data_IF_419868556390
#
_entry.id   IF_419868556390
#
_cell.length_a   1.000
_cell.length_b   1.000
_cell.length_c   1.000
_cell.angle_alpha   90.00
_cell.angle_beta   90.00
_cell.angle_gamma   90.00
#
_symmetry.space_group_name_H-M   'P 1'
#
loop_
_entity.id
_entity.type
_entity.pdbx_description
1 polymer ?
#
# COMPACT_ATOMS: atom_id res chain seq x y z
N UNK A 1 16.86 16.75 -15.76
CA UNK A 1 15.66 15.69 -16.00
C UNK A 1 16.05 14.19 -16.17
N UNK A 2 16.26 13.14 -14.67
CA UNK A 2 16.76 11.99 -14.89
C UNK A 2 16.26 11.61 -15.57
N UNK A 3 16.93 10.10 -16.57
CA UNK A 3 16.25 9.36 -17.62
C UNK A 3 15.08 8.86 -17.21
N UNK A 4 14.79 7.71 -16.18
CA UNK A 4 14.22 7.42 -15.62
C UNK A 4 12.58 8.33 -15.90
N UNK A 5 12.88 9.67 -15.05
CA UNK A 5 11.48 10.31 -15.02
C UNK A 5 11.33 10.59 -16.36
N UNK A 6 12.04 10.90 -17.79
CA UNK A 6 11.42 11.44 -19.26
C UNK A 6 10.80 9.68 -19.27
N UNK A 7 11.18 8.27 -19.30
CA UNK A 7 10.98 7.33 -19.86
C UNK A 7 9.12 7.03 -18.92
N UNK A 8 9.36 7.50 -18.08
CA UNK A 8 8.06 7.76 -17.13
C UNK A 8 7.23 8.47 -17.19
N UNK A 9 7.39 9.41 -18.07
CA UNK A 9 6.68 10.75 -18.62
C UNK A 9 5.74 10.19 -20.17
N UNK A 10 7.15 9.87 -20.66
CA UNK A 10 6.60 9.21 -22.15
C UNK A 10 5.53 7.87 -22.08
N UNK A 11 5.32 7.40 -21.20
CA UNK A 11 4.69 5.97 -20.83
C UNK A 11 5.61 4.62 -21.08
N UNK A 12 6.57 5.11 -21.52
CA UNK A 12 7.65 3.64 -21.81
C UNK A 12 8.05 2.96 -21.40
N UNK A 13 8.32 3.43 -19.31
CA UNK A 13 8.80 2.62 -18.80
C UNK A 13 7.45 1.77 -18.76
N UNK A 14 8.39 0.43 -18.41
CA UNK A 14 7.67 -1.18 -17.92
C UNK A 14 7.84 -1.34 -16.42
N UNK A 15 6.55 -1.29 -15.67
CA UNK A 15 5.91 -1.34 -14.37
C UNK A 15 6.08 -2.85 -14.25
N UNK A 16 7.05 -3.60 -12.99
CA UNK A 16 6.65 -4.62 -12.61
C UNK A 16 6.00 -4.28 -10.95
N UNK A 17 4.52 -4.96 -11.00
CA UNK A 17 3.94 -5.18 -9.73
C UNK A 17 4.30 -6.66 -8.61
N UNK A 18 4.91 -6.63 -8.04
CA UNK A 18 4.65 -7.90 -7.01
C UNK A 18 3.81 -7.92 -5.96
N UNK A 19 3.45 -8.93 -6.46
CA UNK A 19 1.72 -9.52 -5.04
C UNK A 19 0.55 -8.81 -5.88
N UNK A 20 0.04 -9.99 -6.53
CA UNK A 20 -1.37 -9.85 -7.34
C UNK A 20 -2.65 -10.20 -6.17
N UNK A 21 -2.56 -9.49 -5.37
CA UNK A 21 -3.88 -9.45 -4.31
C UNK A 21 -4.15 -8.24 -4.44
N UNK A 22 -5.38 -8.27 -3.55
CA UNK A 22 -6.46 -7.08 -3.01
C UNK A 22 -5.55 -5.70 -3.34
N UNK A 23 -4.16 -5.62 -3.34
CA UNK A 23 -3.39 -4.13 -3.58
C UNK A 23 -2.73 -4.10 -5.02
N UNK A 24 -2.31 -4.83 -5.19
CA UNK A 24 -1.24 -5.29 -6.39
C UNK A 24 -1.68 -5.25 -7.77
N UNK A 25 -3.09 -6.20 -7.75
CA UNK A 25 -3.91 -6.09 -9.13
C UNK A 25 -4.61 -5.24 -9.35
N UNK A 26 -5.52 -4.71 -8.60
CA UNK A 26 -6.17 -3.03 -8.98
C UNK A 26 -5.13 -2.08 -9.46
N UNK A 27 -3.75 -1.73 -8.74
CA UNK A 27 -2.81 -1.17 -9.06
C UNK A 27 -2.19 -1.36 -11.01
N UNK A 28 -2.22 -2.93 -11.41
CA UNK A 28 -1.92 -3.31 -12.37
C UNK A 28 -2.89 -3.03 -13.29
N UNK A 29 -3.81 -3.01 -13.17
CA UNK A 29 -5.22 -2.39 -13.93
C UNK A 29 -4.92 -1.03 -13.95
N UNK A 30 -4.72 -0.60 -13.23
CA UNK A 30 -4.92 1.11 -13.14
C UNK A 30 -3.57 1.60 -13.82
N UNK A 31 -2.34 1.09 -14.06
CA UNK A 31 -1.45 1.33 -15.12
C UNK A 31 -1.57 1.27 -16.57
N UNK A 32 -1.98 -0.32 -16.32
CA UNK A 32 -2.35 -0.79 -17.55
C UNK A 32 -3.47 0.28 -18.24
N UNK A 33 -4.24 0.43 -17.89
CA UNK A 33 -5.76 1.90 -18.32
C UNK A 33 -4.92 3.13 -18.51
N UNK A 34 -3.60 3.44 -18.16
CA UNK A 34 -2.97 4.57 -18.52
C UNK A 34 -1.72 4.12 -19.39
N UNK A 35 -2.02 2.94 -19.98
CA UNK A 35 -1.24 2.23 -21.45
C UNK A 35 0.30 2.25 -21.21
N UNK A 36 0.60 1.72 -19.99
CA UNK A 36 1.83 1.69 -19.09
C UNK A 36 2.26 -0.21 -19.95
N UNK A 37 3.07 -0.89 -19.84
CA UNK A 37 3.47 -2.16 -20.37
C UNK A 37 3.28 -2.31 -18.67
N UNK A 38 3.04 -3.83 -18.31
CA UNK A 38 2.58 -3.89 -17.11
C UNK A 38 3.31 -5.55 -17.12
N UNK A 39 4.03 -6.04 -16.17
CA UNK A 39 4.52 -7.22 -15.84
C UNK A 39 3.91 -7.50 -14.20
N UNK A 40 3.21 -8.66 -13.88
CA UNK A 40 2.71 -9.19 -12.47
C UNK A 40 3.36 -10.01 -11.73
N UNK A 41 4.17 -10.27 -10.95
CA UNK A 41 5.11 -11.21 -9.79
C UNK A 41 3.81 -11.93 -9.26
N UNK A 42 3.80 -13.19 -9.24
CA UNK A 42 3.65 -13.39 -7.45
C UNK A 42 4.10 -14.98 -7.71
N UNK A 43 4.09 -15.85 -6.73
CA UNK A 43 4.81 -16.68 -6.12
C UNK A 43 3.57 -18.16 -6.32
N UNK A 44 1.93 -17.53 -6.48
CA UNK A 44 1.27 -18.63 -5.96
C UNK A 44 1.05 -18.85 -8.05
N UNK A 45 1.61 -19.96 -8.68
CA UNK A 45 1.42 -20.60 -9.74
C UNK A 45 -0.39 -20.29 -10.22
N UNK A 46 -1.35 -20.85 -8.88
CA UNK A 46 -2.49 -20.39 -9.29
C UNK A 46 -3.78 -19.70 -9.79
N UNK A 47 -2.75 -18.44 -8.92
CA UNK A 47 -3.19 -17.10 -9.37
C UNK A 47 -2.58 -16.63 -10.80
N UNK A 48 -1.11 -16.83 -10.98
CA UNK A 48 -0.61 -16.78 -12.22
C UNK A 48 -1.36 -17.13 -13.37
N UNK A 49 -1.58 -18.67 -13.74
CA UNK A 49 -2.31 -19.21 -14.49
C UNK A 49 -3.68 -18.84 -14.10
N UNK A 50 -4.41 -18.43 -13.54
CA UNK A 50 -5.78 -17.74 -13.56
C UNK A 50 -5.91 -16.46 -14.35
N UNK A 51 -5.14 -15.21 -13.92
CA UNK A 51 -5.13 -14.49 -14.83
C UNK A 51 -4.51 -14.48 -16.31
N UNK A 52 -3.81 -15.57 -16.50
CA UNK A 52 -2.94 -15.49 -17.60
C UNK A 52 -3.90 -16.23 -18.95
N UNK A 53 -5.35 -16.79 -18.32
CA UNK A 53 -6.51 -17.29 -18.65
C UNK A 53 -7.42 -16.06 -19.11
N UNK A 54 -7.44 -15.05 -17.69
CA UNK A 54 -7.68 -13.99 -18.29
C UNK A 54 -8.85 -14.17 -17.01
N UNK A 55 -9.48 -14.80 -16.24
CA UNK A 55 -9.85 -15.07 -14.94
C UNK A 55 -9.43 -14.31 -14.00
N UNK A 56 -11.08 -13.94 -12.82
CA UNK A 56 -10.45 -13.19 -12.08
C UNK A 56 -10.89 -13.98 -10.72
N UNK A 57 -9.87 -14.11 -9.89
CA UNK A 57 -10.16 -14.78 -8.32
C UNK A 57 -10.33 -13.62 -7.60
N UNK A 58 -10.87 -11.98 -7.92
CA UNK A 58 -11.01 -10.94 -7.06
C UNK A 58 -12.46 -10.75 -6.99
N UNK A 59 -13.32 -10.95 -5.85
CA UNK A 59 -14.66 -10.76 -6.24
C UNK A 59 -15.24 -9.42 -7.20
N UNK A 60 -14.66 -8.11 -6.90
CA UNK A 60 -15.03 -6.76 -7.64
C UNK A 60 -13.92 -6.30 -8.48
N UNK A 61 -12.96 -7.37 -9.08
CA UNK A 61 -12.59 -7.35 -10.18
C UNK A 61 -13.15 -8.23 -11.17
N UNK A 62 -13.76 -7.42 -12.60
CA UNK A 62 -14.37 -7.80 -13.67
C UNK A 62 -13.47 -9.10 -14.51
N UNK A 63 -13.70 -9.62 -15.16
CA UNK A 63 -12.73 -10.21 -16.34
C UNK A 63 -12.78 -9.42 -17.54
N UNK A 64 -13.29 -8.80 -17.40
CA UNK A 64 -13.26 -7.22 -18.27
C UNK A 64 -12.26 -6.44 -18.29
N UNK A 65 -12.25 -6.64 -16.90
CA UNK A 65 -11.14 -5.17 -16.68
C UNK A 65 -9.81 -6.34 -16.44
N UNK A 66 -9.44 -7.49 -16.62
CA UNK A 66 -8.18 -8.57 -16.54
C UNK A 66 -8.31 -8.51 -18.51
N UNK A 67 -9.06 -8.85 -18.89
CA UNK A 67 -9.15 -8.73 -20.61
C UNK A 67 -8.59 -7.53 -21.45
N UNK A 68 -9.00 -6.28 -20.44
CA UNK A 68 -8.14 -4.85 -21.18
C UNK A 68 -6.95 -4.62 -20.61
N UNK A 69 -6.51 -5.20 -19.68
CA UNK A 69 -5.11 -5.60 -19.12
C UNK A 69 -4.02 -6.05 -20.01
N UNK A 70 -4.63 -7.37 -20.85
CA UNK A 70 -4.34 -8.18 -21.63
C UNK A 70 -4.08 -7.46 -23.22
N UNK A 71 -5.01 -6.92 -23.41
CA UNK A 71 -4.85 -6.52 -24.60
C UNK A 71 -3.83 -5.23 -24.79
N UNK A 72 -3.45 -4.79 -23.35
CA UNK A 72 -2.68 -3.71 -23.07
C UNK A 72 -1.14 -4.72 -23.01
N UNK A 73 -1.16 -5.52 -23.19
CA UNK A 73 0.29 -6.35 -23.07
C UNK A 73 0.39 -6.86 -22.21
N UNK A 74 -0.21 -6.39 -20.56
CA UNK A 74 0.33 -7.56 -19.27
C UNK A 74 0.41 -8.44 -19.74
N UNK A 75 1.45 -8.76 -18.85
CA UNK A 75 1.78 -10.68 -18.45
C UNK A 75 1.68 -10.78 -16.88
N UNK A 76 1.29 -12.26 -16.49
CA UNK A 76 1.73 -12.37 -15.53
C UNK A 76 2.33 -13.83 -15.05
N UNK A 77 3.51 -13.82 -14.46
CA UNK A 77 5.23 -14.60 -14.19
C UNK A 77 5.10 -14.79 -12.78
N UNK A 78 5.77 -16.31 -13.01
CA UNK A 78 6.48 -16.67 -11.22
C UNK A 78 8.14 -16.68 -11.61
N UNK A 79 8.09 -16.23 -12.68
CA UNK A 79 9.89 -15.83 -13.35
C UNK A 79 10.71 -14.29 -12.69
N UNK A 80 10.81 -14.44 -11.68
CA UNK A 80 11.38 -13.15 -11.04
C UNK A 80 12.92 -12.25 -11.73
N UNK A 81 13.44 -13.89 -13.06
CA UNK A 81 14.31 -12.70 -13.64
C UNK A 81 13.73 -11.78 -14.28
N UNK A 82 12.57 -11.98 -14.79
CA UNK A 82 11.75 -10.70 -15.77
C UNK A 82 12.21 -9.26 -15.12
N UNK A 83 12.46 -9.41 -13.29
CA UNK A 83 12.74 -8.04 -12.87
C UNK A 83 13.63 -6.93 -13.46
N UNK A 84 14.79 -7.83 -14.72
CA UNK A 84 15.91 -6.98 -15.41
C UNK A 84 15.19 -6.52 -16.25
N UNK A 85 14.04 -6.59 -16.91
CA UNK A 85 13.61 -5.98 -17.92
C UNK A 85 12.04 -4.58 -17.10
N UNK A 86 11.74 -4.55 -16.03
CA UNK A 86 11.20 -3.30 -15.21
C UNK A 86 11.88 -2.06 -15.17
N UNK A 87 11.67 -0.99 -15.74
CA UNK A 87 12.02 0.13 -14.80
C UNK A 87 11.20 0.75 -13.45
N UNK A 88 10.12 0.01 -13.07
CA UNK A 88 9.50 0.60 -11.96
C UNK A 88 9.20 -0.63 -11.13
N UNK A 89 9.78 -1.06 -9.99
CA UNK A 89 9.02 -2.18 -9.45
C UNK A 89 8.19 -1.71 -7.74
N UNK A 90 6.78 -2.47 -7.86
CA UNK A 90 5.95 -2.23 -6.72
C UNK A 90 5.96 -3.48 -6.04
N UNK A 91 6.02 -3.33 -4.69
CA UNK A 91 6.14 -4.74 -4.07
C UNK A 91 4.70 -3.88 -3.05
N UNK A 92 4.04 -5.31 -3.41
CA UNK A 92 2.43 -5.44 -2.92
C UNK A 92 2.09 -6.45 -2.24
N UNK A 93 3.39 -6.93 -1.47
CA UNK A 93 2.90 -8.23 -0.53
C UNK A 93 2.48 -8.32 0.89
N UNK A 94 1.91 -9.37 1.05
CA UNK A 94 1.09 -9.28 2.89
C UNK A 94 2.15 -9.16 3.80
N UNK A 95 2.00 -8.17 4.43
CA UNK A 95 2.78 -8.08 6.13
C UNK A 95 1.96 -7.95 7.45
N UNK A 96 1.21 -9.69 7.73
CA UNK A 96 0.74 -10.06 8.67
C UNK A 96 1.24 -9.23 10.20
N UNK A 97 0.97 -9.74 10.97
CA UNK A 97 1.50 -10.14 12.45
C UNK A 97 1.56 -11.16 12.59
N UNK A 98 2.81 -11.00 13.51
CA UNK A 98 3.72 -12.47 14.19
C UNK A 98 2.74 -12.95 15.38
N UNK A 99 3.01 -13.43 16.38
CA UNK A 99 2.35 -14.57 17.35
C UNK A 99 2.29 -13.65 18.09
N UNK A 100 2.73 -12.62 18.74
CA UNK A 100 3.38 -11.42 19.76
C UNK A 100 3.20 -10.92 19.56
N UNK A 101 1.81 -10.22 18.19
CA UNK A 101 1.66 -8.66 17.37
C UNK A 101 2.70 -7.80 16.85
N UNK A 102 3.64 -8.74 16.64
CA UNK A 102 5.13 -7.91 16.16
C UNK A 102 5.05 -7.83 14.15
N UNK A 103 5.51 -6.77 13.68
CA UNK A 103 5.40 -7.09 11.98
C UNK A 103 6.34 -8.42 11.75
N UNK A 104 5.17 -8.80 11.18
CA UNK A 104 5.84 -9.80 10.02
C UNK A 104 6.44 -9.08 8.65
N UNK A 105 7.66 -8.90 8.29
CA UNK A 105 8.45 -8.56 7.18
C UNK A 105 8.95 -10.01 6.16
N UNK A 106 8.42 -10.97 6.70
CA UNK A 106 9.44 -11.83 5.63
C UNK A 106 8.86 -12.38 4.77
N UNK A 107 8.12 -11.39 3.96
CA UNK A 107 6.84 -11.61 3.02
C UNK A 107 8.04 -10.41 1.65
N UNK A 108 8.12 -9.64 2.60
CA UNK A 108 9.02 -8.79 2.29
C UNK A 108 10.39 -8.45 2.13
N UNK A 109 10.99 -9.29 2.98
CA UNK A 109 12.26 -10.03 2.29
C UNK A 109 12.45 -11.07 2.02
N UNK A 110 11.85 -11.76 2.13
CA UNK A 110 11.71 -12.74 0.98
C UNK A 110 11.64 -12.36 -0.89
N UNK A 111 10.68 -11.58 -1.02
CA UNK A 111 11.03 -10.48 -2.34
C UNK A 111 12.12 -10.02 -2.79
N UNK A 112 12.48 -9.30 -1.43
CA UNK A 112 14.01 -8.68 -1.68
C UNK A 112 15.01 -9.95 -2.54
N UNK A 113 15.07 -10.88 -1.50
CA UNK A 113 15.75 -11.77 -1.68
C UNK A 113 15.54 -12.57 -2.93
N UNK A 114 14.68 -12.79 -3.35
CA UNK A 114 13.97 -13.36 -4.81
C UNK A 114 14.86 -12.15 -5.85
N UNK A 115 14.52 -10.87 -6.15
CA UNK A 115 14.48 -9.97 -6.73
C UNK A 115 15.87 -9.20 -7.02
N UNK A 116 17.29 -9.27 -5.76
CA UNK A 116 18.29 -8.64 -5.58
C UNK A 116 19.17 -9.02 -6.59
N UNK A 117 19.12 -9.94 -7.07
CA UNK A 117 20.04 -10.66 -8.01
C UNK A 117 19.92 -10.20 -9.67
N UNK A 118 18.58 -9.55 -9.68
CA UNK A 118 17.75 -9.17 -11.10
C UNK A 118 17.84 -7.78 -11.34
N UNK A 119 18.37 -7.15 -10.06
CA UNK A 119 18.07 -5.71 -10.22
C UNK A 119 19.06 -5.05 -10.93
N UNK A 120 18.87 -3.79 -11.82
CA UNK A 120 20.26 -2.85 -12.48
C UNK A 120 20.07 -1.82 -12.02
N UNK A 121 21.00 -0.80 -12.83
CA UNK A 121 21.11 0.82 -12.50
C UNK A 121 19.40 0.98 -13.01
N UNK A 122 19.25 2.46 -12.34
CA UNK A 122 17.80 3.35 -12.76
C UNK A 122 16.84 2.82 -12.50
N UNK A 123 16.77 1.72 -11.99
CA UNK A 123 15.29 1.11 -11.42
C UNK A 123 15.05 2.01 -10.38
N UNK A 124 13.60 2.02 -10.22
CA UNK A 124 12.52 2.42 -9.21
C UNK A 124 11.94 1.61 -8.57
N UNK A 125 11.91 1.41 -6.59
CA UNK A 125 11.77 0.05 -6.09
C UNK A 125 10.50 0.77 -4.90
N UNK A 126 9.32 0.71 -5.14
CA UNK A 126 8.60 1.43 -4.42
C UNK A 126 8.33 0.31 -3.27
N UNK A 127 7.67 0.47 -1.84
CA UNK A 127 6.88 -0.44 -1.05
C UNK A 127 5.65 -0.26 -0.90
N UNK A 128 4.42 -0.34 -1.53
CA UNK A 128 3.35 -0.38 -1.21
C UNK A 128 2.45 -1.06 0.25
N UNK A 129 3.00 -2.25 0.58
CA UNK A 129 2.88 -2.84 1.58
C UNK A 129 2.54 -1.85 3.26
N UNK A 130 1.58 -2.05 3.67
CA UNK A 130 1.38 -1.61 4.89
C UNK A 130 2.36 -1.88 6.39
N UNK A 131 3.49 -1.14 6.45
CA UNK A 131 4.45 -1.40 7.58
C UNK A 131 4.52 -0.31 8.59
N UNK A 132 5.52 -0.86 9.23
CA UNK A 132 5.51 0.43 10.41
C UNK A 132 6.49 1.49 10.37
N UNK A 133 6.72 2.91 10.76
CA UNK A 133 7.53 4.16 10.56
C UNK A 133 9.09 3.56 10.41
N UNK A 134 9.93 3.59 9.20
CA UNK A 134 11.18 3.53 9.50
C UNK A 134 11.40 1.79 8.18
N UNK A 135 10.35 1.48 8.34
CA UNK A 135 10.89 0.35 7.40
C UNK A 135 11.72 0.05 6.44
N UNK A 136 11.06 1.46 5.24
CA UNK A 136 11.96 1.47 3.80
C UNK A 136 13.15 1.54 4.37
N UNK A 137 13.41 2.60 5.19
CA UNK A 137 14.70 2.65 5.84
C UNK A 137 15.80 1.71 6.19
N UNK A 138 15.28 1.12 7.04
CA UNK A 138 15.50 -0.01 7.83
C UNK A 138 15.90 -1.80 7.02
N UNK A 139 14.99 -1.51 6.32
CA UNK A 139 15.31 -2.79 6.16
C UNK A 139 15.36 -3.12 4.25
N UNK A 140 14.64 -2.07 3.30
CA UNK A 140 14.89 -2.17 1.72
C UNK A 140 16.10 -1.56 1.74
N UNK A 141 16.46 0.38 2.66
CA UNK A 141 18.07 0.72 1.71
C UNK A 141 18.95 -0.20 1.75
N UNK A 142 19.40 -1.08 2.86
CA UNK A 142 20.53 -1.34 3.49
C UNK A 142 20.38 -2.96 2.04
N UNK A 143 19.23 -3.29 1.79
CA UNK A 143 19.92 -4.61 0.88
C UNK A 143 19.88 -3.69 -0.25
N UNK A 144 19.39 -3.24 -0.80
CA UNK A 144 19.98 -2.27 -2.03
C UNK A 144 21.46 -1.73 -2.06
N UNK A 145 21.74 -1.11 -1.15
CA UNK A 145 23.06 -0.83 -0.76
C UNK A 145 24.63 -1.46 -0.91
N UNK A 146 23.71 -3.16 -0.01
CA UNK A 146 24.54 -4.03 0.03
C UNK A 146 24.91 -5.00 -1.61
N UNK A 147 24.03 -4.19 -2.74
CA UNK A 147 24.22 -4.98 -3.56
C UNK A 147 25.14 -4.24 -4.78
N UNK A 148 25.48 -3.44 -4.14
CA UNK A 148 26.30 -2.14 -4.86
C UNK A 148 25.42 -1.02 -5.57
N UNK A 149 24.15 -0.83 -5.24
CA UNK A 149 23.78 0.33 -5.80
C UNK A 149 23.86 1.42 -4.66
N UNK A 150 23.88 3.01 -5.24
CA UNK A 150 23.79 4.06 -4.62
C UNK A 150 22.76 4.77 -4.58
N UNK A 151 21.91 4.61 -3.52
CA UNK A 151 20.23 4.95 -3.54
C UNK A 151 20.21 6.38 -3.70
N UNK A 152 19.27 7.24 -5.01
CA UNK A 152 19.02 8.22 -5.28
C UNK A 152 19.81 8.96 -6.33
N UNK A 153 20.90 7.85 -6.40
CA UNK A 153 22.20 8.14 -8.04
C UNK A 153 21.87 7.27 -8.59
N UNK A 154 22.09 5.95 -8.70
CA UNK A 154 21.96 4.93 -9.67
C UNK A 154 20.26 4.08 -9.82
N UNK A 155 19.91 3.79 -8.36
CA UNK A 155 18.80 3.29 -7.99
C UNK A 155 18.04 4.40 -6.93
N UNK A 156 16.63 4.25 -7.29
CA UNK A 156 15.93 5.11 -6.43
C UNK A 156 15.07 3.99 -5.66
N UNK A 157 14.36 4.55 -4.66
CA UNK A 157 13.59 3.79 -3.46
C UNK A 157 12.58 4.70 -3.08
N UNK A 158 11.11 4.17 -3.55
CA UNK A 158 9.88 4.91 -2.40
C UNK A 158 9.43 4.51 -1.91
N UNK A 159 8.02 5.12 -0.98
CA UNK A 159 7.12 4.05 -0.21
C UNK A 159 5.86 5.12 -0.34
N UNK A 160 4.67 4.63 -0.99
CA UNK A 160 3.32 4.59 -1.48
C UNK A 160 2.66 4.08 -0.93
N UNK A 161 1.74 4.57 0.57
CA UNK A 161 0.57 3.55 1.16
C UNK A 161 -0.53 3.28 0.38
N UNK A 162 -0.79 2.03 0.36
CA UNK A 162 -2.30 1.80 -0.43
C UNK A 162 -3.47 2.37 0.31
N UNK A 163 -3.86 2.90 -0.18
CA UNK A 163 -5.41 4.07 0.49
C UNK A 163 -6.99 3.78 -0.45
N UNK A 164 -6.54 2.25 -0.79
CA UNK A 164 -8.36 2.13 -1.16
C UNK A 164 -8.61 1.19 -0.75
N UNK A 165 -10.25 1.47 -0.48
CA UNK A 165 -11.28 0.50 0.02
C UNK A 165 -12.27 0.46 -0.91
N UNK A 166 -11.92 -1.48 -0.82
CA UNK A 166 -12.24 -2.42 -1.87
C UNK A 166 -13.46 -2.46 -1.74
N UNK A 167 -14.51 -2.25 -2.75
CA UNK A 167 -15.87 -2.15 -2.75
C UNK A 167 -16.37 -0.78 -2.80
N UNK A 168 -15.78 0.04 -2.27
CA UNK A 168 -16.41 1.57 -2.28
C UNK A 168 -16.54 2.06 -3.56
N UNK A 169 -17.89 2.67 -3.53
CA UNK A 169 -18.45 3.11 -5.22
C UNK A 169 -17.88 4.63 -5.77
N UNK A 170 -17.75 5.61 -4.33
CA UNK A 170 -17.64 6.66 -4.54
C UNK A 170 -15.76 7.13 -5.07
N UNK A 171 -15.07 6.41 -4.06
CA UNK A 171 -13.52 6.59 -4.84
C UNK A 171 -12.77 5.39 -4.88
N UNK A 172 -12.53 5.64 -6.63
CA UNK A 172 -10.94 4.57 -7.06
C UNK A 172 -9.42 4.75 -6.68
N UNK A 173 -8.75 4.19 -6.95
CA UNK A 173 -7.13 4.19 -7.05
C UNK A 173 -6.84 5.31 -7.71
N UNK A 174 -7.50 6.04 -8.77
CA UNK A 174 -7.51 7.22 -9.61
C UNK A 174 -7.59 8.58 -9.05
N UNK A 175 -8.81 8.49 -7.89
CA UNK A 175 -9.75 9.78 -7.63
C UNK A 175 -8.83 9.63 -6.22
N UNK A 176 -8.68 9.03 -5.57
CA UNK A 176 -8.51 8.77 -4.08
C UNK A 176 -6.39 9.71 -3.82
N UNK A 177 -6.57 10.51 -3.38
CA UNK A 177 -5.09 11.58 -3.50
C UNK A 177 -4.13 10.31 -2.92
N UNK A 178 -3.13 10.68 -3.49
CA UNK A 178 -2.00 9.28 -3.37
C UNK A 178 -0.68 10.04 -2.40
N UNK A 179 -1.11 9.42 -1.06
CA UNK A 179 0.73 9.39 -0.54
C UNK A 179 1.67 9.32 -0.85
N UNK A 180 2.86 10.20 -1.80
CA UNK A 180 4.16 10.12 -1.88
C UNK A 180 5.21 10.02 -1.31
N UNK A 181 6.46 8.97 -1.32
CA UNK A 181 7.48 9.79 -0.63
C UNK A 181 8.77 8.94 -1.46
N UNK A 182 9.97 9.55 -1.06
CA UNK A 182 11.26 8.72 -1.65
C UNK A 182 12.86 9.15 -0.44
N UNK A 183 13.20 8.33 -0.30
CA UNK A 183 14.12 7.85 0.80
C UNK A 183 15.46 8.97 0.34
N UNK A 184 15.92 9.71 -1.02
CA UNK A 184 16.21 11.05 -1.09
C UNK A 184 15.45 11.82 -2.11
N UNK A 185 15.64 12.83 -2.19
CA UNK A 185 14.89 14.09 -3.08
C UNK A 185 14.92 13.37 -4.55
N UNK A 186 15.65 13.01 -4.63
CA UNK A 186 15.79 12.43 -6.09
C UNK A 186 14.81 11.07 -6.19
N UNK A 187 14.82 10.36 -5.29
CA UNK A 187 13.89 9.26 -5.14
C UNK A 187 12.33 10.01 -5.10
N UNK A 188 11.98 11.12 -4.31
CA UNK A 188 10.47 11.39 -4.04
C UNK A 188 10.32 12.15 -5.82
N UNK A 189 11.37 12.62 -6.54
CA UNK A 189 11.08 13.23 -7.47
C UNK A 189 10.61 11.90 -8.70
N UNK A 190 11.34 10.96 -8.59
CA UNK A 190 10.69 9.56 -9.65
C UNK A 190 9.45 9.29 -8.87
N UNK A 191 9.66 8.85 -7.90
CA UNK A 191 8.04 8.90 -7.35
C UNK A 191 6.98 8.93 -7.68
N UNK A 192 7.09 10.53 -7.26
CA UNK A 192 6.28 11.70 -7.97
C UNK A 192 5.66 10.92 -9.35
N UNK A 193 7.15 11.41 -9.89
CA UNK A 193 6.26 11.62 -11.20
C UNK A 193 5.79 10.22 -12.05
N UNK A 194 6.18 8.96 -11.32
CA UNK A 194 5.11 7.63 -11.51
C UNK A 194 3.85 7.84 -11.26
N UNK A 195 3.51 8.55 -9.93
CA UNK A 195 2.24 8.23 -9.64
C UNK A 195 1.32 9.99 -10.47
N UNK A 196 1.80 10.80 -10.59
CA UNK A 196 1.48 12.12 -11.13
C UNK A 196 0.99 11.04 -12.44
N UNK A 197 1.20 9.99 -13.42
CA UNK A 197 0.29 9.60 -14.68
C UNK A 197 -0.80 8.37 -14.25
N UNK A 198 -1.02 8.43 -12.91
CA UNK A 198 -1.92 7.19 -12.99
C UNK A 198 -3.15 7.82 -11.87
N UNK A 199 -2.93 8.85 -10.98
CA UNK A 199 -4.17 9.36 -10.11
C UNK A 199 -4.10 10.93 -10.38
N UNK A 200 -5.38 10.85 -9.95
CA UNK A 200 -5.39 13.09 -10.19
C UNK A 200 -4.67 14.00 -9.28
N UNK A 201 -4.53 13.35 -8.14
CA UNK A 201 -3.68 14.34 -6.87
C UNK A 201 -2.54 13.05 -6.33
N UNK A 202 -1.54 13.77 -6.57
CA UNK A 202 -0.33 13.58 -5.35
C UNK A 202 0.13 14.12 -4.54
N UNK A 203 0.67 13.60 -3.01
CA UNK A 203 0.70 14.57 -2.04
C UNK A 203 2.47 13.90 -1.73
N UNK A 204 3.15 14.44 -2.26
CA UNK A 204 4.67 14.44 -1.99
C UNK A 204 4.84 14.51 -0.33
N UNK A 205 5.38 14.02 0.34
CA UNK A 205 5.92 14.15 1.39
C UNK A 205 7.16 14.24 2.19
N UNK A 206 7.73 14.51 3.22
CA UNK A 206 9.32 14.81 3.30
C UNK A 206 10.02 13.74 3.45
N UNK A 207 9.63 12.19 3.55
CA UNK A 207 10.29 11.53 4.46
C UNK A 207 9.56 9.94 4.11
N UNK A 208 10.14 9.07 4.16
CA UNK A 208 9.34 7.36 3.98
C UNK A 208 8.62 7.28 5.12
N UNK A 209 9.34 7.50 6.12
CA UNK A 209 8.69 7.18 7.52
C UNK A 209 7.68 8.15 7.63
N UNK A 210 7.28 9.61 7.08
CA UNK A 210 6.29 10.75 7.09
C UNK A 210 5.01 9.53 6.47
N UNK A 211 5.16 9.13 5.30
CA UNK A 211 4.20 8.60 4.25
C UNK A 211 3.61 6.78 5.06
N UNK A 212 4.68 5.95 5.00
CA UNK A 212 4.06 5.07 6.43
C UNK A 212 3.40 5.51 7.62
N UNK A 213 4.07 6.47 8.56
CA UNK A 213 3.26 7.08 10.21
C UNK A 213 1.64 7.50 8.89
N UNK A 214 1.47 7.93 8.08
CA UNK A 214 -0.07 8.41 7.78
C UNK A 214 -0.81 7.41 7.29
N UNK A 215 -0.40 6.41 6.52
CA UNK A 215 -1.03 5.30 6.82
C UNK A 215 -1.36 4.40 8.12
N UNK A 216 -0.29 4.45 9.01
CA UNK A 216 -0.88 3.72 10.06
C UNK A 216 -1.94 5.03 10.51
N UNK A 217 -1.56 6.12 10.80
CA UNK A 217 -2.58 7.23 11.64
C UNK A 217 -3.84 6.67 11.08
N UNK A 218 -3.88 6.75 9.97
CA UNK A 218 -5.43 6.87 9.36
C UNK A 218 -6.11 5.23 10.19
N UNK A 219 -5.34 4.67 9.86
CA UNK A 219 -5.95 3.07 10.23
C UNK A 219 -6.10 2.94 12.33
N UNK A 220 -5.47 3.95 12.75
CA UNK A 220 -5.31 3.97 13.75
C UNK A 220 -6.81 4.65 14.56
N UNK A 221 -6.89 5.80 13.62
CA UNK A 221 -8.10 6.67 13.93
C UNK A 221 -9.22 6.28 14.00
N UNK A 222 -9.52 5.27 12.51
CA UNK A 222 -10.52 4.67 12.73
C UNK A 222 -10.83 3.79 13.68
N UNK A 223 -9.49 2.84 13.92
CA UNK A 223 -9.40 1.77 15.33
C UNK A 223 -9.94 1.89 16.52
N UNK A 224 -9.68 3.44 17.31
CA UNK A 224 -9.66 4.55 18.41
C UNK A 224 -10.97 4.54 17.93
N UNK A 225 -12.05 5.37 17.55
CA UNK A 225 -12.70 5.48 17.51
C UNK A 225 -14.13 4.66 16.73
N UNK A 226 -13.75 3.37 16.26
CA UNK A 226 -14.85 2.43 16.38
C UNK A 226 -14.66 1.98 18.08
N UNK A 227 -13.58 1.24 18.37
CA UNK A 227 -13.77 0.77 20.09
C UNK A 227 -14.53 2.13 20.99
N UNK A 228 -14.37 3.38 20.73
CA UNK A 228 -15.07 4.13 21.28
C UNK A 228 -16.58 4.06 20.85
N UNK A 229 -16.89 3.93 20.26
CA UNK A 229 -18.33 3.86 20.09
C UNK A 229 -19.03 2.34 20.49
N UNK A 230 -18.15 1.95 20.65
CA UNK A 230 -18.67 -0.16 20.76
C UNK A 230 -18.74 0.13 21.91
N UNK A 231 -17.72 0.88 23.30
CA UNK A 231 -17.77 1.27 24.53
C UNK A 231 -19.14 1.84 25.17
N UNK A 232 -18.91 2.83 24.40
CA UNK A 232 -20.54 4.10 24.49
C UNK A 232 -21.57 3.00 24.03
N UNK A 233 -21.73 2.28 23.23
CA UNK A 233 -22.82 1.25 23.11
C UNK A 233 -23.49 0.47 24.65
N UNK A 234 -22.03 -0.04 25.10
CA UNK A 234 -22.44 -1.03 26.44
C UNK A 234 -22.73 -0.06 27.47
N UNK A 235 -22.66 1.23 27.87
CA UNK A 235 -23.22 2.09 28.47
C UNK A 235 -24.19 2.64 28.01
N UNK A 236 -24.42 3.45 26.96
CA UNK A 236 -26.02 3.74 26.90
C UNK A 236 -26.99 2.43 26.74
N UNK A 237 -26.57 0.79 26.50
CA UNK A 237 -27.53 -0.12 26.72
C UNK A 237 -28.19 -0.08 28.13
N UNK A 238 -27.08 0.12 29.03
CA UNK A 238 -27.25 0.10 30.82
C UNK A 238 -28.31 1.25 30.97
N UNK A 239 -28.10 2.49 30.41
CA UNK A 239 -28.39 3.52 30.74
C UNK A 239 -30.27 3.60 30.09
N UNK A 240 -30.61 2.41 28.98
CA UNK A 240 -31.78 2.53 28.03
C UNK A 240 -31.84 3.79 27.12
N UNK A 241 -30.47 4.10 26.48
CA UNK A 241 -30.19 4.92 25.24
C UNK A 241 -30.24 4.75 24.29
N UNK A 242 -31.05 4.55 23.10
CA UNK A 242 -30.33 3.99 21.38
C UNK A 242 -29.12 5.39 21.55
N UNK A 243 -27.62 4.01 21.30
CA UNK A 243 -26.86 5.31 20.85
C UNK A 243 -26.50 5.20 19.49
N UNK A 244 -27.35 5.07 18.99
CA UNK A 244 -27.59 5.16 17.37
C UNK A 244 -28.66 6.44 16.78
N UNK A 245 -28.94 7.00 17.60
CA UNK A 245 -30.18 8.10 17.62
C UNK A 245 -29.14 8.81 18.51
N UNK A 246 -28.08 9.01 19.88
CA UNK A 246 -27.70 9.44 20.02
C UNK A 246 -26.40 10.02 18.73
N UNK A 247 -25.48 9.13 18.23
CA UNK A 247 -24.66 9.15 17.11
C UNK A 247 -25.31 10.16 15.61
N UNK A 248 -26.65 9.62 15.37
CA UNK A 248 -27.02 10.46 14.13
C UNK A 248 -27.30 11.89 14.76
N UNK A 249 -27.59 12.41 16.27
CA UNK A 249 -27.82 13.75 16.35
C UNK A 249 -26.66 14.29 16.53
N UNK A 250 -25.62 13.68 17.39
CA UNK A 250 -24.45 14.65 17.26
C UNK A 250 -23.36 14.47 16.03
N UNK A 251 -24.23 13.89 14.65
CA UNK A 251 -23.32 14.11 13.27
C UNK A 251 -24.08 15.37 12.96
N UNK A 252 -25.21 15.98 13.59
CA UNK A 252 -25.70 17.19 13.02
C UNK A 252 -24.90 18.08 13.10
N UNK A 253 -23.90 18.13 14.22
CA UNK A 253 -22.60 18.83 14.39
C UNK A 253 -21.67 19.72 13.24
N UNK A 254 -21.71 20.50 12.67
CA UNK A 254 -20.78 21.12 11.58
C UNK A 254 -19.66 20.35 11.71
N UNK A 255 -19.01 20.32 12.61
CA UNK A 255 -17.66 20.23 12.96
C UNK A 255 -16.74 19.56 14.23
N UNK A 256 -15.78 19.21 14.24
CA UNK A 256 -15.65 18.39 15.27
C UNK A 256 -16.24 16.92 16.34
N UNK A 257 -17.12 16.34 14.88
CA UNK A 257 -17.12 15.25 15.23
C UNK A 257 -17.44 14.54 14.07
N UNK A 258 -16.68 13.14 13.86
CA UNK A 258 -17.16 12.37 12.76
C UNK A 258 -17.86 10.86 12.90
N UNK A 259 -19.18 10.51 12.56
CA UNK A 259 -19.78 9.57 13.03
C UNK A 259 -18.95 8.34 13.03
N UNK A 260 -19.14 7.55 13.64
CA UNK A 260 -18.44 6.24 13.68
C UNK A 260 -19.62 5.28 14.34
N UNK A 261 -20.24 4.72 14.33
CA UNK A 261 -21.36 3.30 14.34
C UNK A 261 -20.33 1.87 15.24
N UNK A 262 -21.24 1.73 16.10
CA UNK A 262 -20.80 0.40 17.10
C UNK A 262 -21.16 -0.73 16.20
N UNK A 263 -20.43 -1.97 16.61
CA UNK A 263 -20.34 -2.88 15.34
C UNK A 263 -20.25 -3.87 16.86
N UNK A 264 -19.86 -5.37 15.93
CA UNK A 264 -19.39 -6.36 17.03
C UNK A 264 -18.09 -6.82 17.35
N UNK A 265 -17.45 -5.75 17.06
CA UNK A 265 -15.57 -6.04 17.18
C UNK A 265 -15.19 -4.62 16.09
N UNK A 266 -14.18 -4.31 16.20
CA UNK A 266 -13.24 -3.61 14.85
C UNK A 266 -13.73 -3.36 13.33
N UNK A 267 -13.41 -4.66 12.97
CA UNK A 267 -14.08 -5.13 11.62
C UNK A 267 -13.07 -4.88 10.57
N UNK A 268 -13.16 -5.20 9.46
CA UNK A 268 -12.29 -5.29 8.31
C UNK A 268 -10.75 -6.01 9.01
N UNK A 269 -10.19 -6.03 7.69
CA UNK A 269 -8.43 -6.46 8.12
C UNK A 269 -7.32 -6.18 8.59
N UNK A 270 -7.36 -4.89 8.44
CA UNK A 270 -6.24 -3.95 8.50
C UNK A 270 -6.30 -2.66 9.64
N UNK A 271 -7.50 -2.64 9.96
CA UNK A 271 -8.12 -2.00 11.09
C UNK A 271 -7.26 -2.67 13.15
N UNK A 272 -7.52 -3.91 12.49
CA UNK A 272 -7.05 -4.77 13.61
C UNK A 272 -5.79 -5.50 13.93
N UNK A 273 -4.94 -5.03 12.76
CA UNK A 273 -4.03 -5.15 12.46
C UNK A 273 -2.92 -4.04 12.85
N UNK A 274 -3.16 -2.92 12.11
CA UNK A 274 -2.24 -1.71 12.05
C UNK A 274 -1.38 -0.96 13.18
N UNK A 275 -2.59 -1.13 13.70
CA UNK A 275 -2.46 -0.26 15.28
C UNK A 275 -1.04 -0.85 15.91
N UNK A 276 -1.13 -2.14 15.97
CA UNK A 276 0.29 -3.41 16.62
C UNK A 276 1.70 -2.77 16.09
N UNK A 277 1.32 -2.22 14.86
CA UNK A 277 2.80 -2.09 14.06
C UNK A 277 3.81 -0.76 14.59
N UNK A 278 2.55 0.15 15.15
CA UNK A 278 3.40 1.18 15.66
C UNK A 278 3.59 1.03 17.27
N UNK A 279 2.78 0.20 17.47
CA UNK A 279 2.66 -0.02 19.18
C UNK A 279 3.94 -0.72 19.47
N UNK A 280 4.53 -1.81 18.76
CA UNK A 280 5.35 -2.40 18.46
C UNK A 280 6.63 -1.74 18.18
N UNK A 281 6.87 -0.44 17.19
CA UNK A 281 7.89 0.10 17.69
C UNK A 281 7.61 1.32 17.88
N UNK A 282 6.65 1.77 19.01
CA UNK A 282 7.11 2.70 19.68
C UNK A 282 7.59 2.05 21.23
N UNK A 283 7.87 0.78 21.56
CA UNK A 283 8.26 -0.06 22.31
C UNK A 283 9.82 -0.18 22.30
N UNK A 284 10.47 0.39 21.38
CA UNK A 284 11.77 0.48 20.59
C UNK A 284 11.98 0.91 21.65
N UNK A 285 10.99 2.40 21.32
CA UNK A 285 12.02 3.70 21.91
C UNK A 285 11.47 3.85 23.16
N UNK A 286 11.02 2.91 23.74
CA UNK A 286 10.39 2.92 25.39
C UNK A 286 9.37 3.50 25.36
N UNK A 287 8.56 3.85 24.34
CA UNK A 287 6.91 4.65 24.64
C UNK A 287 5.89 3.31 24.45
N UNK A 288 5.55 3.89 25.70
CA UNK A 288 3.98 2.70 25.95
C UNK A 288 2.81 3.95 25.32
N UNK A 289 2.23 2.71 24.47
CA UNK A 289 0.97 3.48 23.76
C UNK A 289 -0.34 3.32 24.05
N UNK A 290 -1.00 3.49 25.32
CA UNK A 290 -1.95 2.86 26.21
C UNK A 290 -3.27 3.09 25.79
N UNK A 291 -3.56 4.39 24.43
CA UNK A 291 -4.54 4.77 24.22
C UNK A 291 -4.81 3.73 22.74
N UNK A 292 -4.20 3.32 21.69
CA UNK A 292 -4.13 2.53 20.79
C UNK A 292 -4.13 1.15 21.16
N UNK A 293 -3.35 0.93 21.67
CA UNK A 293 -3.72 -0.68 22.44
C UNK A 293 -5.10 -1.31 22.67
#
# INVERSE_FOLDING_TARGET
>A
MNSLTQIIKSKESTIGIIGLGYAGLPLAIRFSEEEFKVIGFDIDDVKVNLLNNQESYIKHIKEDDISAMFDQGFMATTDFANISDIDAILICVPTPLGVHNEPDLSYVKSTLNLIKEHLREGQLLILESTTYPGTTAEEIVPVIEKVGFKVGENFYIGYSPEREDPGNKDYTTKTIPKVVSGHTKNCLEVTTALYDQIVDQTVPVSSTQVAEMTKILENIHRAVNIGLVNELKMVADKMNIDINEVIKAAATKPFGFTPYYPGPGLGGHCIPIDPFYLTWKAKEMGINTRFIE
#
